data_IF_653627909630
#
_entry.id   IF_653627909630
#
_cell.length_a   1.000
_cell.length_b   1.000
_cell.length_c   1.000
_cell.angle_alpha   90.00
_cell.angle_beta   90.00
_cell.angle_gamma   90.00
#
_symmetry.space_group_name_H-M   'P 1'
#
loop_
_entity.id
_entity.type
_entity.pdbx_description
1 polymer ?
#
# COMPACT_ATOMS: atom_id res chain seq x y z
N UNK A 1 48.10 11.01 7.70
CA UNK A 1 47.27 11.38 8.69
C UNK A 1 46.30 10.77 8.01
N UNK A 2 45.10 10.33 7.94
CA UNK A 2 43.29 10.31 7.13
C UNK A 2 43.17 11.87 8.02
N UNK A 3 42.78 12.73 7.54
CA UNK A 3 42.31 13.86 7.81
C UNK A 3 40.88 13.27 9.00
N UNK A 4 40.48 13.91 10.17
CA UNK A 4 39.87 13.87 10.87
C UNK A 4 38.42 13.84 9.70
N UNK A 5 37.31 12.94 9.42
CA UNK A 5 36.51 12.62 8.66
C UNK A 5 34.85 13.16 9.89
N UNK A 6 34.11 13.81 9.29
CA UNK A 6 32.94 14.51 10.56
C UNK A 6 31.49 13.92 9.67
N UNK A 7 30.99 13.11 10.45
CA UNK A 7 29.51 12.41 10.15
C UNK A 7 28.83 13.61 10.62
N UNK A 8 27.93 14.29 9.50
CA UNK A 8 26.63 15.71 9.81
C UNK A 8 25.39 14.79 10.02
N UNK A 9 24.38 15.14 10.96
CA UNK A 9 23.01 14.51 10.76
C UNK A 9 22.44 16.31 10.74
N UNK A 10 21.17 15.45 9.91
CA UNK A 10 20.13 16.51 9.42
C UNK A 10 19.20 16.19 9.55
N UNK A 11 17.90 16.54 10.54
CA UNK A 11 17.02 15.93 10.51
C UNK A 11 16.07 17.08 9.90
N UNK A 12 14.68 16.52 9.24
CA UNK A 12 14.02 17.54 8.28
C UNK A 12 12.66 17.45 8.40
N UNK A 13 12.25 18.37 8.07
CA UNK A 13 10.25 17.86 7.43
C UNK A 13 10.08 18.40 5.78
N UNK A 14 9.35 17.70 5.23
CA UNK A 14 9.12 17.56 3.79
C UNK A 14 7.57 18.82 3.79
N UNK A 15 6.85 18.94 4.89
CA UNK A 15 6.16 20.05 4.76
C UNK A 15 6.64 20.97 4.74
N UNK A 16 7.99 21.78 5.17
CA UNK A 16 8.62 22.83 5.81
C UNK A 16 9.43 23.43 4.07
N UNK A 17 9.95 22.38 3.42
CA UNK A 17 10.62 22.41 2.10
C UNK A 17 11.10 21.00 1.41
N UNK A 18 12.26 21.35 0.53
CA UNK A 18 12.81 20.04 -0.28
C UNK A 18 13.74 19.58 0.69
N UNK A 19 14.22 18.31 0.84
CA UNK A 19 15.39 17.87 1.34
C UNK A 19 16.47 18.44 1.22
N UNK A 20 16.98 18.70 2.86
CA UNK A 20 18.94 18.68 2.43
C UNK A 20 19.53 18.07 1.79
N UNK A 21 20.86 19.08 1.15
CA UNK A 21 21.55 18.38 0.34
C UNK A 21 22.48 17.37 1.17
N UNK A 22 22.59 15.91 1.15
CA UNK A 22 22.99 15.16 1.86
C UNK A 22 23.29 13.76 1.05
N UNK A 23 24.30 13.07 1.91
CA UNK A 23 25.17 12.00 0.75
C UNK A 23 24.05 10.24 1.32
N UNK A 24 23.58 10.94 2.25
CA UNK A 24 22.17 9.64 2.88
C UNK A 24 21.02 10.58 3.07
N UNK A 25 20.39 10.28 2.45
CA UNK A 25 18.59 10.67 3.04
C UNK A 25 17.45 9.58 3.20
N UNK A 26 17.22 9.28 4.45
CA UNK A 26 16.00 8.75 4.62
C UNK A 26 14.73 9.19 4.98
N UNK A 27 13.44 8.81 4.42
CA UNK A 27 12.13 9.33 4.52
C UNK A 27 11.49 8.49 5.16
N UNK A 28 11.24 9.01 6.88
CA UNK A 28 10.70 8.32 8.04
C UNK A 28 8.98 8.67 7.81
N UNK A 29 8.30 8.76 6.84
CA UNK A 29 6.98 9.23 6.63
C UNK A 29 6.37 8.09 7.00
N UNK A 30 6.22 7.01 6.29
CA UNK A 30 5.28 5.48 6.28
C UNK A 30 6.35 4.69 7.12
N UNK A 31 7.43 4.53 7.57
CA UNK A 31 8.36 3.80 8.25
C UNK A 31 7.85 3.27 9.76
N UNK A 32 7.60 5.12 10.42
CA UNK A 32 7.45 4.84 11.46
C UNK A 32 6.18 5.33 12.34
N UNK A 33 6.03 5.17 13.43
CA UNK A 33 4.45 5.34 14.16
C UNK A 33 4.53 6.87 14.07
N UNK A 34 3.89 7.70 14.11
CA UNK A 34 3.49 8.83 13.87
C UNK A 34 2.66 9.56 15.21
N UNK A 35 3.61 10.25 15.85
CA UNK A 35 3.27 11.09 17.19
C UNK A 35 2.09 12.35 17.29
N UNK A 36 1.95 12.55 15.82
CA UNK A 36 1.64 13.72 15.54
C UNK A 36 -0.26 13.25 15.99
N UNK A 37 -1.08 12.28 15.80
CA UNK A 37 -2.05 12.07 16.54
C UNK A 37 -2.57 11.81 17.82
N UNK A 38 -1.30 11.89 18.59
CA UNK A 38 -1.46 11.48 19.68
C UNK A 38 -1.71 13.63 20.49
N UNK A 39 -2.91 13.89 20.85
CA UNK A 39 -2.89 15.22 22.04
C UNK A 39 -1.83 15.68 22.80
N UNK A 40 -1.27 14.81 23.33
CA UNK A 40 -0.15 14.80 24.14
C UNK A 40 1.30 14.63 23.61
N UNK A 41 1.47 14.16 22.54
CA UNK A 41 2.61 13.95 21.73
C UNK A 41 2.98 15.23 21.10
N UNK A 42 1.87 15.79 19.99
CA UNK A 42 1.96 16.24 19.23
C UNK A 42 2.58 18.04 18.82
N UNK A 43 2.39 18.08 20.16
CA UNK A 43 3.34 19.34 20.74
C UNK A 43 4.84 19.35 20.72
N UNK A 44 5.21 18.13 20.86
CA UNK A 44 6.60 18.20 21.97
C UNK A 44 7.12 17.39 20.85
N UNK A 45 8.80 17.40 21.36
CA UNK A 45 9.67 16.80 19.65
C UNK A 45 10.33 15.44 20.18
N UNK A 46 10.98 15.39 19.14
CA UNK A 46 11.50 14.27 18.93
C UNK A 46 12.63 14.29 20.46
N UNK A 47 13.32 15.36 21.08
CA UNK A 47 14.27 15.51 21.76
C UNK A 47 13.30 14.85 23.26
N UNK A 48 12.32 14.97 23.17
CA UNK A 48 11.07 15.06 24.54
C UNK A 48 10.81 12.98 24.54
N UNK A 49 11.60 12.44 25.51
CA UNK A 49 11.14 11.11 26.21
C UNK A 49 9.80 10.67 25.40
N UNK A 50 8.79 10.81 25.58
CA UNK A 50 7.64 10.26 25.72
C UNK A 50 7.38 10.48 23.84
N UNK A 51 7.70 11.08 23.15
CA UNK A 51 7.95 11.30 21.75
C UNK A 51 8.95 9.97 20.89
N UNK A 52 10.33 10.25 22.24
CA UNK A 52 11.35 9.10 21.50
C UNK A 52 10.50 7.86 21.77
N UNK A 53 10.35 7.88 22.65
CA UNK A 53 9.18 6.18 23.13
C UNK A 53 8.30 6.05 22.32
N UNK A 54 8.00 6.45 22.11
CA UNK A 54 6.60 6.19 20.94
C UNK A 54 6.89 6.04 19.53
N UNK A 55 8.08 6.64 19.30
CA UNK A 55 8.39 6.69 18.13
C UNK A 55 9.33 5.01 17.54
N UNK A 56 10.25 4.75 18.70
CA UNK A 56 10.47 3.59 19.09
C UNK A 56 9.71 2.30 19.23
N UNK A 57 8.83 2.60 19.45
CA UNK A 57 8.11 1.43 19.78
C UNK A 57 7.47 1.21 18.59
N UNK A 58 7.79 1.37 17.63
CA UNK A 58 7.84 0.89 15.97
C UNK A 58 8.79 -0.45 15.91
N UNK A 59 8.67 -1.15 15.30
CA UNK A 59 8.99 -2.31 15.18
C UNK A 59 10.22 -2.10 14.12
N UNK A 60 11.93 -2.51 14.30
CA UNK A 60 13.12 -2.33 13.64
C UNK A 60 12.89 -0.87 13.34
N UNK A 61 12.43 0.34 14.03
CA UNK A 61 12.94 1.67 14.08
C UNK A 61 14.84 1.79 14.35
N UNK A 62 15.17 0.89 15.60
CA UNK A 62 16.39 0.75 15.90
C UNK A 62 17.35 0.27 15.14
N UNK A 63 17.17 -1.04 14.93
CA UNK A 63 17.47 -1.61 13.12
C UNK A 63 18.14 -0.53 11.67
N UNK A 64 17.12 0.52 11.79
CA UNK A 64 17.17 1.07 10.62
C UNK A 64 17.98 2.22 11.05
N UNK A 65 18.06 2.83 12.23
CA UNK A 65 18.83 3.41 12.93
C UNK A 65 20.30 2.85 12.70
N UNK A 66 20.40 1.81 13.43
CA UNK A 66 21.79 1.57 13.28
C UNK A 66 22.68 0.80 11.57
N UNK A 67 21.69 0.31 11.14
CA UNK A 67 22.17 0.58 9.72
C UNK A 67 22.28 1.58 8.87
N UNK A 68 21.56 2.84 8.94
CA UNK A 68 22.01 3.91 8.38
C UNK A 68 23.51 4.16 9.04
N UNK A 69 23.82 4.18 10.41
CA UNK A 69 24.92 4.39 10.60
C UNK A 69 25.72 3.76 10.33
N UNK A 70 26.03 2.57 10.09
CA UNK A 70 26.78 1.61 9.35
C UNK A 70 27.13 2.02 8.37
N UNK A 71 25.91 2.50 7.37
CA UNK A 71 26.66 2.85 6.09
C UNK A 71 27.26 4.09 5.66
N UNK A 72 26.68 5.56 6.73
CA UNK A 72 27.63 6.54 6.82
C UNK A 72 29.01 6.30 6.67
N UNK A 73 28.77 5.70 8.16
CA UNK A 73 30.66 5.24 8.99
C UNK A 73 31.24 4.78 7.39
N UNK A 74 30.79 3.54 7.27
CA UNK A 74 31.74 3.00 5.94
C UNK A 74 31.84 3.71 4.57
N UNK A 75 30.66 4.79 4.71
CA UNK A 75 31.31 5.42 3.18
C UNK A 75 32.17 6.41 3.90
N UNK A 76 32.31 7.03 4.73
CA UNK A 76 33.44 8.38 5.33
C UNK A 76 34.58 7.19 5.47
N UNK A 77 34.63 6.08 6.28
CA UNK A 77 35.90 5.34 6.14
C UNK A 77 36.71 5.22 5.10
N UNK A 78 35.82 4.45 3.79
CA UNK A 78 36.28 4.54 2.64
C UNK A 78 36.96 5.64 1.95
N UNK A 79 36.00 6.59 1.65
CA UNK A 79 36.12 7.56 0.96
C UNK A 79 37.20 8.87 1.58
N UNK A 80 37.35 8.95 2.91
CA UNK A 80 37.71 10.22 3.72
C UNK A 80 37.16 10.76 3.69
N UNK A 81 36.43 11.36 3.24
CA UNK A 81 35.43 12.52 2.96
C UNK A 81 34.24 12.53 4.35
N UNK A 82 33.68 13.95 4.49
CA UNK A 82 32.77 14.28 5.45
C UNK A 82 31.71 13.55 4.57
N UNK A 83 30.57 13.33 5.36
CA UNK A 83 29.05 12.54 5.24
C UNK A 83 28.04 13.10 5.81
N UNK A 84 26.87 13.40 4.90
CA UNK A 84 25.58 14.02 5.38
C UNK A 84 24.74 12.67 5.04
N UNK A 85 24.32 12.84 6.49
CA UNK A 85 22.90 11.83 6.68
C UNK A 85 21.67 12.71 7.13
N UNK A 86 20.38 12.47 6.23
CA UNK A 86 19.15 13.22 6.58
C UNK A 86 18.22 12.51 7.08
N UNK A 87 17.57 12.62 7.75
CA UNK A 87 16.43 11.77 8.35
C UNK A 87 15.19 13.10 7.92
N UNK A 88 14.09 12.67 7.25
CA UNK A 88 13.21 13.11 6.94
C UNK A 88 11.85 12.33 7.43
N UNK A 89 11.10 13.06 8.05
CA UNK A 89 9.28 13.43 8.38
C UNK A 89 8.32 14.42 7.86
N UNK A 90 7.29 14.47 8.10
CA UNK A 90 6.67 15.40 7.66
C UNK A 90 6.96 16.75 8.42
N UNK A 91 6.75 16.88 9.44
CA UNK A 91 6.90 18.33 9.96
C UNK A 91 8.47 18.27 10.42
N UNK A 92 9.26 17.38 10.18
CA UNK A 92 10.34 17.68 10.71
C UNK A 92 11.14 17.92 12.14
N UNK A 93 9.83 17.25 13.02
CA UNK A 93 9.65 17.58 14.86
C UNK A 93 9.75 16.24 15.46
N UNK A 94 9.45 15.46 15.24
CA UNK A 94 9.14 14.17 15.81
C UNK A 94 10.34 12.73 15.44
N UNK A 95 9.67 12.37 14.34
CA UNK A 95 10.37 10.77 14.13
C UNK A 95 11.60 11.16 13.08
N UNK A 96 12.08 12.21 12.72
CA UNK A 96 13.04 12.66 12.01
C UNK A 96 14.33 13.08 13.24
N UNK A 97 13.29 14.04 14.35
CA UNK A 97 14.43 14.37 15.47
C UNK A 97 14.67 12.94 16.14
N UNK A 98 14.06 12.00 16.53
CA UNK A 98 13.72 10.88 17.29
C UNK A 98 14.74 10.01 16.78
N UNK A 99 15.17 9.59 15.52
CA UNK A 99 15.87 8.99 14.34
C UNK A 99 17.36 9.55 14.09
N UNK A 100 17.17 10.72 14.19
CA UNK A 100 18.90 11.61 14.78
C UNK A 100 19.16 11.74 15.71
N UNK A 101 18.32 11.73 17.04
CA UNK A 101 18.83 11.61 18.38
C UNK A 101 19.62 10.09 18.52
N UNK A 102 18.72 9.23 18.09
CA UNK A 102 19.65 7.74 18.20
C UNK A 102 20.96 7.86 17.51
N UNK A 103 20.80 8.20 15.96
CA UNK A 103 22.08 8.38 15.24
C UNK A 103 23.17 8.76 16.26
N UNK A 104 22.66 9.84 16.28
CA UNK A 104 23.80 10.53 17.02
C UNK A 104 24.65 9.67 18.24
N UNK A 105 23.84 9.09 19.74
CA UNK A 105 24.21 8.60 20.41
C UNK A 105 25.05 7.45 19.74
N UNK A 106 24.47 6.35 18.96
CA UNK A 106 25.38 5.27 18.16
C UNK A 106 26.97 5.97 17.53
N UNK A 107 26.83 7.03 16.93
CA UNK A 107 27.97 7.37 16.03
C UNK A 107 29.38 7.74 17.41
N UNK A 108 28.64 8.36 18.18
CA UNK A 108 29.64 9.23 19.28
C UNK A 108 29.64 7.73 20.40
N UNK A 109 29.09 6.78 20.49
CA UNK A 109 29.25 5.57 21.40
C UNK A 109 30.29 5.20 20.60
N UNK A 110 30.42 5.16 19.76
CA UNK A 110 32.19 4.53 18.79
C UNK A 110 33.41 5.19 18.58
N UNK A 111 32.78 6.37 18.80
CA UNK A 111 34.19 7.54 19.24
C UNK A 111 34.21 8.82 17.29
N UNK A 112 33.06 8.71 16.89
CA UNK A 112 33.23 9.54 15.65
C UNK A 112 32.76 10.73 16.04
N UNK A 113 33.65 11.69 15.08
CA UNK A 113 33.09 13.26 15.02
C UNK A 113 31.77 13.25 14.15
N UNK A 114 30.66 13.75 15.14
CA UNK A 114 29.77 14.12 14.64
C UNK A 114 28.33 15.15 15.09
N UNK A 115 28.06 16.05 14.60
CA UNK A 115 27.35 17.56 14.46
C UNK A 115 25.93 16.78 13.99
N UNK A 116 24.92 17.14 14.73
CA UNK A 116 23.35 17.21 14.58
C UNK A 116 22.39 18.34 14.73
N UNK A 117 22.03 18.55 13.34
CA UNK A 117 20.97 20.26 13.03
C UNK A 117 20.03 19.54 13.28
N UNK A 118 18.99 20.24 13.64
CA UNK A 118 17.40 20.07 13.44
C UNK A 118 16.81 20.85 12.85
N UNK A 119 16.67 20.96 11.61
CA UNK A 119 16.47 22.48 10.42
C UNK A 119 14.71 22.62 10.93
N UNK A 120 14.29 21.81 11.29
CA UNK A 120 12.41 22.15 11.08
C UNK A 120 12.02 22.06 12.92
N UNK A 121 12.63 21.55 13.40
CA UNK A 121 12.26 21.12 15.07
C UNK A 121 11.75 22.46 15.59
N UNK A 122 11.73 23.61 15.49
CA UNK A 122 11.63 24.82 16.10
C UNK A 122 10.03 25.47 14.99
N UNK A 123 10.25 24.87 14.02
CA UNK A 123 8.77 25.64 12.97
C UNK A 123 7.43 25.17 13.43
N UNK A 124 6.64 26.02 13.21
CA UNK A 124 4.76 26.05 13.34
C UNK A 124 4.36 24.08 13.13
N UNK A 125 3.63 23.97 13.90
CA UNK A 125 2.75 22.64 13.46
C UNK A 125 2.22 22.55 12.68
N UNK A 126 2.73 21.55 11.45
CA UNK A 126 1.62 21.71 10.37
C UNK A 126 0.43 21.14 9.93
N UNK A 127 -0.78 21.73 9.52
CA UNK A 127 -1.92 21.19 9.04
C UNK A 127 -2.05 20.00 9.36
N UNK A 128 -3.25 18.96 10.48
CA UNK A 128 -3.37 17.82 10.38
C UNK A 128 -3.18 17.34 8.75
N UNK A 129 -4.33 17.79 7.80
CA UNK A 129 -4.04 17.53 6.65
C UNK A 129 -2.50 17.65 5.12
N UNK A 130 -1.51 17.85 6.57
CA UNK A 130 -0.01 17.36 5.62
C UNK A 130 0.34 16.39 6.15
N UNK A 131 -0.04 16.06 7.49
CA UNK A 131 0.76 15.02 8.40
C UNK A 131 0.17 13.91 7.98
N UNK A 132 -1.01 13.75 7.53
CA UNK A 132 -1.64 12.64 6.43
C UNK A 132 -0.94 12.19 5.31
N UNK A 133 0.46 11.87 5.39
CA UNK A 133 1.05 10.79 4.23
C UNK A 133 -0.59 9.86 3.95
N UNK A 134 -1.33 10.18 2.33
CA UNK A 134 -2.18 9.34 2.24
C UNK A 134 -1.02 7.75 2.18
N UNK A 135 -0.98 7.42 3.18
CA UNK A 135 -0.70 5.77 3.40
C UNK A 135 -1.69 5.96 2.44
N UNK A 136 -1.39 5.05 0.66
CA UNK A 136 -1.99 4.95 -0.12
C UNK A 136 -1.50 3.50 0.13
N UNK A 137 -3.12 3.21 1.35
CA UNK A 137 -3.63 1.60 1.68
C UNK A 137 -3.69 1.32 0.71
N UNK A 138 -3.02 0.38 0.08
CA UNK A 138 -3.48 -0.30 -1.39
C UNK A 138 -4.84 -1.56 -0.60
N UNK A 139 -5.74 -0.80 -0.99
CA UNK A 139 -7.36 -2.07 -1.09
C UNK A 139 -6.83 -3.11 -1.76
N UNK A 140 -7.42 -3.50 -0.57
CA UNK A 140 -7.52 -5.47 -1.71
C UNK A 140 -9.22 -6.18 -2.11
N UNK A 141 -9.10 -6.10 -3.45
CA UNK A 141 -10.86 -6.64 -3.43
C UNK A 141 -10.05 -8.33 -4.58
N UNK A 142 -11.51 -8.64 -4.33
CA UNK A 142 -11.45 -10.00 -5.21
C UNK A 142 -12.49 -9.56 -6.32
N UNK A 143 -12.63 -10.20 -7.19
CA UNK A 143 -13.51 -10.25 -8.43
C UNK A 143 -13.86 -12.01 -9.04
N UNK A 144 -14.96 -11.87 -9.64
CA UNK A 144 -15.50 -13.41 -9.68
C UNK A 144 -15.62 -13.28 -11.34
N UNK A 145 -14.89 -14.10 -12.31
CA UNK A 145 -15.33 -14.48 -13.65
C UNK A 145 -16.11 -15.82 -13.34
N UNK A 146 -17.28 -16.09 -13.45
CA UNK A 146 -18.83 -17.05 -13.51
C UNK A 146 -18.94 -17.04 -14.62
N UNK A 147 -18.69 -18.49 -15.32
CA UNK A 147 -19.05 -18.97 -17.13
C UNK A 147 -20.09 -19.92 -16.72
N UNK A 148 -21.23 -19.79 -17.12
CA UNK A 148 -22.10 -21.04 -17.08
C UNK A 148 -21.38 -22.22 -18.76
N UNK A 149 -21.63 -23.47 -18.24
CA UNK A 149 -21.05 -24.56 -19.29
C UNK A 149 -21.41 -24.49 -20.45
N UNK A 150 -22.39 -23.96 -20.62
CA UNK A 150 -23.35 -23.16 -21.82
C UNK A 150 -22.75 -21.74 -22.73
N UNK A 151 -22.27 -21.31 -21.63
CA UNK A 151 -20.63 -20.29 -22.65
C UNK A 151 -21.51 -18.76 -21.89
N UNK A 152 -21.65 -18.39 -21.31
CA UNK A 152 -22.37 -17.40 -20.70
C UNK A 152 -21.50 -17.08 -19.33
N UNK A 153 -21.46 -15.70 -19.47
CA UNK A 153 -20.82 -14.87 -18.10
C UNK A 153 -21.84 -13.97 -17.60
N UNK A 154 -21.69 -14.31 -15.64
CA UNK A 154 -21.93 -13.38 -15.36
C UNK A 154 -21.48 -11.86 -15.16
N UNK A 155 -21.88 -11.11 -15.05
CA UNK A 155 -21.88 -9.63 -14.97
C UNK A 155 -23.28 -8.77 -14.00
N UNK A 156 -22.74 -7.73 -13.39
CA UNK A 156 -23.48 -6.96 -12.53
C UNK A 156 -23.56 -5.70 -13.70
N UNK A 157 -24.24 -5.14 -12.72
CA UNK A 157 -24.38 -3.44 -13.69
C UNK A 157 -24.21 -2.52 -12.13
N UNK A 158 -23.34 -1.84 -12.35
CA UNK A 158 -23.08 -1.03 -11.07
C UNK A 158 -23.45 0.29 -10.49
N UNK A 159 -23.84 0.38 -9.69
CA UNK A 159 -25.12 1.21 -9.11
C UNK A 159 -24.77 2.55 -8.32
N UNK A 160 -23.22 2.91 -8.47
CA UNK A 160 -22.67 3.99 -8.10
C UNK A 160 -21.26 4.22 -8.80
N UNK A 161 -20.56 5.73 -8.64
CA UNK A 161 -19.72 6.16 -9.62
C UNK A 161 -18.48 5.01 -8.62
N UNK A 162 -17.24 4.97 -9.13
CA UNK A 162 -16.92 5.19 -10.78
C UNK A 162 -17.47 4.52 -11.23
N UNK A 163 -17.51 4.63 -13.34
CA UNK A 163 -18.51 3.91 -13.78
C UNK A 163 -20.20 3.26 -13.86
N UNK A 164 -20.69 4.27 -12.78
CA UNK A 164 -21.73 4.14 -13.03
C UNK A 164 -22.71 3.54 -14.25
N UNK A 165 -23.78 3.02 -14.09
CA UNK A 165 -24.23 1.86 -15.41
C UNK A 165 -23.09 1.06 -16.09
N UNK A 166 -22.08 0.74 -15.56
CA UNK A 166 -21.30 0.21 -16.50
C UNK A 166 -21.43 -1.39 -15.93
N UNK A 167 -21.19 -2.49 -17.31
CA UNK A 167 -21.05 -3.81 -16.23
C UNK A 167 -20.01 -3.83 -15.90
N UNK A 168 -19.70 -5.21 -14.93
CA UNK A 168 -18.79 -5.26 -13.98
C UNK A 168 -18.50 -7.11 -13.83
N UNK A 169 -17.65 -7.58 -13.44
CA UNK A 169 -17.82 -8.69 -12.64
C UNK A 169 -18.03 -8.56 -11.59
N UNK A 170 -18.65 -9.30 -10.77
CA UNK A 170 -19.36 -9.18 -9.23
C UNK A 170 -17.87 -9.54 -8.60
N UNK A 171 -17.67 -8.72 -7.32
CA UNK A 171 -16.73 -8.86 -6.50
C UNK A 171 -16.24 -6.94 -5.72
N UNK A 172 -15.84 -7.39 -4.53
CA UNK A 172 -16.22 -6.39 -3.74
C UNK A 172 -14.40 -6.54 -2.73
N UNK A 173 -14.73 -5.52 -1.59
CA UNK A 173 -13.64 -5.14 -0.61
C UNK A 173 -13.43 -6.97 -0.03
N UNK A 174 -11.85 -7.24 0.21
CA UNK A 174 -11.33 -8.27 1.28
C UNK A 174 -11.59 -7.80 2.64
N UNK A 175 -12.54 -8.16 3.54
CA UNK A 175 -12.65 -8.17 4.69
C UNK A 175 -11.49 -8.39 6.21
N UNK A 176 -11.50 -7.09 7.29
CA UNK A 176 -9.97 -7.77 7.78
C UNK A 176 -10.31 -9.13 8.63
N UNK A 177 -9.45 -10.14 8.13
CA UNK A 177 -8.99 -11.62 8.36
C UNK A 177 -9.63 -11.79 7.55
N UNK A 178 -10.59 -11.66 6.58
CA UNK A 178 -11.18 -12.03 5.16
C UNK A 178 -9.87 -12.94 4.07
N UNK A 179 -9.92 -14.19 3.69
CA UNK A 179 -8.85 -14.25 2.38
C UNK A 179 -9.19 -13.98 1.08
N UNK A 180 -8.95 -13.15 0.29
CA UNK A 180 -9.51 -12.76 -1.31
C UNK A 180 -10.43 -13.96 -1.69
N UNK A 181 -9.79 -15.64 -1.56
CA UNK A 181 -10.95 -16.29 -2.29
C UNK A 181 -12.32 -16.42 -1.80
N UNK A 182 -12.34 -16.29 0.06
CA UNK A 182 -13.41 -15.71 0.82
C UNK A 182 -14.12 -14.44 0.58
N UNK A 183 -13.35 -13.42 0.31
CA UNK A 183 -14.16 -12.32 -0.36
C UNK A 183 -14.87 -12.34 -1.58
N UNK A 184 -14.30 -13.00 -2.40
CA UNK A 184 -14.89 -13.97 -4.04
C UNK A 184 -16.03 -14.71 -3.92
N UNK A 185 -16.16 -15.30 -2.81
CA UNK A 185 -17.46 -16.31 -3.00
C UNK A 185 -18.36 -15.53 -1.87
N UNK A 186 -18.25 -15.01 -1.27
CA UNK A 186 -19.09 -14.41 -0.40
C UNK A 186 -19.76 -12.83 -0.93
N UNK A 187 -18.80 -11.84 -2.10
CA UNK A 187 -19.35 -10.89 -2.72
C UNK A 187 -20.09 -11.67 -3.95
N UNK A 188 -19.75 -12.57 -4.56
CA UNK A 188 -20.48 -13.19 -5.62
C UNK A 188 -22.26 -13.45 -5.42
N UNK A 189 -22.06 -14.24 -4.17
CA UNK A 189 -23.43 -14.70 -3.09
C UNK A 189 -24.36 -13.18 -3.00
N UNK A 190 -23.69 -12.37 -2.57
CA UNK A 190 -24.25 -11.04 -1.81
C UNK A 190 -25.00 -10.06 -3.11
N UNK A 191 -24.04 -9.94 -4.33
CA UNK A 191 -24.53 -9.03 -5.29
C UNK A 191 -25.32 -10.10 -6.53
N UNK A 192 -25.36 -11.44 -6.38
CA UNK A 192 -25.83 -11.93 -7.55
C UNK A 192 -26.67 -13.14 -6.99
N UNK A 193 -26.67 -13.45 -5.86
CA UNK A 193 -27.54 -14.58 -5.10
C UNK A 193 -26.64 -16.24 -5.97
N UNK A 194 -25.40 -16.19 -6.28
CA UNK A 194 -24.90 -17.33 -6.85
C UNK A 194 -23.78 -17.65 -5.45
N UNK A 195 -23.86 -19.03 -5.12
CA UNK A 195 -23.11 -19.24 -4.08
C UNK A 195 -22.73 -20.48 -4.46
N UNK A 196 -21.10 -20.39 -4.53
CA UNK A 196 -20.31 -21.35 -5.00
C UNK A 196 -19.34 -21.53 -3.64
N UNK A 197 -18.44 -23.27 -3.62
CA UNK A 197 -17.58 -22.94 -2.55
C UNK A 197 -16.39 -22.41 -2.89
N UNK A 198 -15.77 -22.37 -2.13
CA UNK A 198 -14.19 -21.42 -2.32
C UNK A 198 -13.04 -22.46 -2.88
N UNK A 199 -12.99 -24.07 -2.67
CA UNK A 199 -12.68 -24.57 -3.54
C UNK A 199 -13.19 -25.00 -4.56
N UNK A 200 -13.95 -24.37 -5.40
CA UNK A 200 -14.14 -24.56 -6.92
C UNK A 200 -13.84 -23.00 -7.75
N UNK A 201 -13.20 -22.16 -6.43
CA UNK A 201 -12.68 -21.00 -6.84
C UNK A 201 -11.44 -20.92 -7.66
N UNK A 202 -11.19 -20.93 -9.02
CA UNK A 202 -10.09 -21.49 -9.25
C UNK A 202 -9.09 -19.83 -9.63
N UNK A 203 -8.11 -19.56 -9.07
CA UNK A 203 -7.15 -18.15 -9.42
C UNK A 203 -6.64 -17.89 -10.26
N UNK A 204 -7.25 -16.53 -10.87
CA UNK A 204 -6.67 -16.04 -12.18
C UNK A 204 -4.89 -15.33 -12.01
N UNK A 205 -5.16 -14.90 -11.16
CA UNK A 205 -3.95 -13.94 -10.99
C UNK A 205 -4.62 -12.56 -10.09
N UNK A 206 -3.05 -11.48 -9.90
CA UNK A 206 -3.60 -10.08 -9.23
C UNK A 206 -3.04 -9.44 -10.04
N UNK A 207 -3.96 -8.25 -10.17
CA UNK A 207 -4.13 -6.83 -10.47
C UNK A 207 -3.85 -6.08 -9.90
N UNK A 208 -2.74 -5.25 -10.09
CA UNK A 208 -2.59 -3.96 -9.53
C UNK A 208 -1.77 -2.93 -9.98
N UNK A 209 -2.20 -3.04 -11.39
CA UNK A 209 -1.72 -1.63 -12.39
C UNK A 209 -1.90 -0.23 -11.58
N UNK A 210 -1.21 0.83 -11.28
CA UNK A 210 -0.89 2.00 -10.91
C UNK A 210 -2.00 2.51 -11.80
N UNK A 211 -3.19 3.26 -11.26
CA UNK A 211 -4.56 4.13 -11.52
C UNK A 211 -5.19 3.08 -12.42
N UNK A 212 -5.86 1.63 -11.64
CA UNK A 212 -6.50 0.69 -12.71
C UNK A 212 -7.87 1.14 -11.46
N UNK A 213 -7.82 1.66 -10.85
CA UNK A 213 -9.22 2.65 -9.92
C UNK A 213 -9.11 3.85 -9.84
N UNK A 214 -10.15 4.64 -10.20
CA UNK A 214 -9.65 6.35 -10.25
C UNK A 214 -9.88 6.84 -8.62
N UNK A 215 -10.24 5.61 -7.30
CA UNK A 215 -10.72 6.33 -6.18
C UNK A 215 -9.34 5.65 -5.48
N UNK A 216 -8.34 5.10 -6.00
CA UNK A 216 -7.20 5.08 -5.23
C UNK A 216 -5.88 3.76 -5.65
N UNK A 217 -5.46 3.60 -4.78
CA UNK A 217 -4.05 2.58 -5.14
C UNK A 217 -5.27 1.57 -4.61
N UNK A 218 -5.64 0.36 -5.26
CA UNK A 218 -6.20 -1.13 -5.32
C UNK A 218 -5.48 -1.81 -6.05
N UNK A 219 -5.63 -3.43 -5.30
CA UNK A 219 -5.07 -4.71 -5.82
C UNK A 219 -6.25 -5.82 -5.77
N UNK A 220 -6.88 -6.03 -7.16
CA UNK A 220 -7.98 -6.81 -6.87
C UNK A 220 -6.99 -8.52 -7.28
N UNK A 221 -7.70 -9.04 -6.48
CA UNK A 221 -7.13 -11.26 -7.29
C UNK A 221 -8.53 -11.79 -7.86
N UNK A 222 -8.22 -11.99 -8.88
CA UNK A 222 -9.43 -12.50 -9.63
C UNK A 222 -9.62 -14.22 -9.91
N UNK A 223 -10.39 -14.84 -9.76
CA UNK A 223 -11.23 -16.07 -9.28
C UNK A 223 -11.63 -16.40 -10.98
N UNK A 224 -12.07 -17.66 -10.98
CA UNK A 224 -12.67 -17.94 -12.52
C UNK A 224 -13.66 -19.73 -11.59
N UNK A 225 -14.79 -19.61 -12.06
CA UNK A 225 -15.87 -20.66 -11.60
C UNK A 225 -16.26 -21.26 -12.91
N UNK A 226 -16.78 -22.24 -12.85
CA UNK A 226 -17.65 -22.22 -13.77
C UNK A 226 -19.02 -23.23 -12.83
N UNK A 227 -20.41 -22.91 -13.41
CA UNK A 227 -21.49 -23.42 -13.13
C UNK A 227 -22.80 -23.67 -13.99
N UNK A 228 -23.85 -24.84 -13.43
CA UNK A 228 -24.27 -24.99 -14.33
C UNK A 228 -25.48 -24.31 -15.31
N UNK A 229 -25.67 -24.43 -16.65
CA UNK A 229 -26.31 -23.66 -17.41
C UNK A 229 -28.00 -22.55 -16.46
N UNK A 230 -28.34 -23.46 -16.05
CA UNK A 230 -29.54 -23.42 -15.29
C UNK A 230 -29.63 -22.59 -14.04
N UNK A 231 -27.92 -21.97 -13.52
CA UNK A 231 -27.93 -21.49 -12.34
C UNK A 231 -28.73 -20.12 -12.73
N UNK A 232 -29.45 -19.97 -11.67
CA UNK A 232 -30.24 -18.64 -11.69
C UNK A 232 -29.42 -17.48 -10.91
N UNK A 233 -29.28 -16.24 -11.12
CA UNK A 233 -28.70 -14.96 -10.97
C UNK A 233 -29.51 -14.04 -10.50
N UNK A 234 -29.79 -12.89 -9.73
CA UNK A 234 -30.37 -12.18 -8.96
C UNK A 234 -30.03 -11.18 -8.60
N UNK A 235 -30.23 -9.94 -8.99
CA UNK A 235 -29.57 -8.58 -8.68
C UNK A 235 -29.66 -8.71 -6.97
N UNK A 236 -28.28 -8.38 -6.33
CA UNK A 236 -28.15 -8.10 -4.74
C UNK A 236 -27.50 -6.63 -4.11
N UNK A 237 -27.56 -6.32 -2.87
CA UNK A 237 -27.71 -5.59 -2.26
C UNK A 237 -26.62 -4.07 -2.98
N UNK A 238 -26.15 -4.26 -3.69
CA UNK A 238 -25.32 -3.05 -4.94
C UNK A 238 -25.27 -3.08 -5.88
N UNK A 239 -25.81 -4.60 -6.99
CA UNK A 239 -25.65 -4.39 -7.87
C UNK A 239 -26.71 -3.70 -8.53
N UNK A 240 -27.63 -2.80 -9.68
CA UNK A 240 -28.52 -2.49 -9.99
C UNK A 240 -29.28 -3.66 -10.86
N UNK A 241 -28.49 -4.45 -11.51
CA UNK A 241 -28.66 -5.48 -11.99
C UNK A 241 -27.82 -6.42 -12.52
N UNK A 242 -28.11 -7.51 -12.39
CA UNK A 242 -27.13 -9.31 -12.76
C UNK A 242 -27.69 -9.73 -14.00
N UNK A 243 -27.41 -10.12 -14.79
CA UNK A 243 -27.24 -10.78 -15.98
C UNK A 243 -26.26 -11.87 -16.56
N UNK A 244 -26.45 -12.82 -17.03
CA UNK A 244 -25.99 -13.84 -17.95
C UNK A 244 -25.40 -13.22 -19.55
N UNK A 245 -24.31 -13.03 -19.57
CA UNK A 245 -23.98 -12.39 -21.39
C UNK A 245 -23.75 -13.48 -22.04
N UNK A 246 -23.86 -13.66 -23.03
CA UNK A 246 -22.96 -14.83 -24.64
C UNK A 246 -21.56 -14.13 -24.19
N UNK A 247 -20.66 -15.04 -23.95
CA UNK A 247 -19.03 -14.64 -23.94
C UNK A 247 -18.33 -14.12 -25.12
N UNK A 248 -19.75 -14.58 -26.19
CA UNK A 248 -19.30 -14.10 -27.94
C UNK A 248 -19.74 -12.67 -28.07
N UNK A 249 -20.26 -11.71 -27.20
CA UNK A 249 -20.97 -10.64 -27.50
C UNK A 249 -20.88 -9.95 -25.42
N UNK A 250 -19.91 -9.57 -25.65
CA UNK A 250 -19.75 -9.06 -23.47
C UNK A 250 -19.58 -7.34 -24.08
N UNK A 251 -20.20 -6.85 -23.32
CA UNK A 251 -20.66 -5.35 -23.36
C UNK A 251 -19.45 -4.69 -22.45
N UNK A 252 -18.94 -2.99 -23.20
CA UNK A 252 -18.11 -2.82 -22.40
C UNK A 252 -17.80 -2.94 -20.46
N UNK A 253 -16.83 -3.28 -20.04
CA UNK A 253 -16.71 -3.30 -19.01
C UNK A 253 -16.10 -2.05 -17.75
N UNK A 254 -16.29 -2.41 -17.06
CA UNK A 254 -16.02 -1.07 -15.36
C UNK A 254 -14.20 -1.44 -15.78
N UNK A 255 -13.38 -0.36 -14.96
CA UNK A 255 -11.99 -0.35 -14.80
C UNK A 255 -11.38 -1.56 -16.04
N UNK A 256 -10.44 -2.70 -15.41
CA UNK A 256 -9.36 -3.29 -15.73
C UNK A 256 -10.73 -4.61 -16.88
N UNK A 257 -11.21 -4.70 -16.24
CA UNK A 257 -12.22 -6.20 -16.17
C UNK A 257 -12.29 -6.86 -17.22
N UNK A 258 -12.02 -6.16 -18.77
CA UNK A 258 -11.87 -6.35 -19.41
C UNK A 258 -10.22 -7.32 -20.12
N UNK A 259 -9.28 -7.09 -18.92
CA UNK A 259 -8.41 -7.91 -19.06
C UNK A 259 -8.38 -9.11 -18.53
N UNK A 260 -9.00 -8.81 -17.26
CA UNK A 260 -9.49 -10.48 -16.18
C UNK A 260 -10.14 -11.23 -17.18
N UNK A 261 -11.50 -10.74 -17.38
CA UNK A 261 -11.98 -11.42 -18.78
C UNK A 261 -10.85 -12.25 -19.74
N UNK A 262 -10.29 -11.43 -20.75
CA UNK A 262 -9.12 -11.90 -21.44
C UNK A 262 -8.56 -12.93 -21.01
N UNK A 263 -7.99 -13.03 -19.46
CA UNK A 263 -6.94 -14.06 -18.81
C UNK A 263 -8.38 -15.17 -19.04
N UNK A 264 -9.37 -15.14 -18.07
CA UNK A 264 -9.92 -16.08 -18.33
C UNK A 264 -10.30 -17.06 -19.15
N UNK A 265 -10.61 -16.53 -20.40
CA UNK A 265 -11.28 -17.27 -21.52
C UNK A 265 -9.67 -18.00 -22.34
N UNK A 266 -8.72 -17.04 -22.15
CA UNK A 266 -7.47 -17.88 -22.47
C UNK A 266 -7.65 -19.27 -21.73
N UNK A 267 -7.41 -19.33 -20.24
CA UNK A 267 -7.59 -20.42 -19.43
C UNK A 267 -8.33 -21.27 -19.85
N UNK A 268 -9.97 -20.97 -20.15
CA UNK A 268 -10.77 -22.03 -20.69
C UNK A 268 -10.69 -22.26 -21.83
N UNK A 269 -9.98 -21.91 -22.80
CA UNK A 269 -9.57 -22.69 -24.27
C UNK A 269 -8.67 -23.60 -24.15
N UNK A 270 -7.43 -23.28 -23.12
CA UNK A 270 -6.22 -24.44 -23.13
C UNK A 270 -7.01 -25.37 -22.25
N UNK A 271 -7.90 -25.51 -21.11
CA UNK A 271 -8.17 -26.36 -20.56
C UNK A 271 -8.96 -27.23 -21.56
N UNK A 272 -9.84 -26.89 -22.45
CA UNK A 272 -10.64 -27.29 -23.41
C UNK A 272 -9.59 -28.36 -24.85
N UNK A 273 -8.56 -27.68 -24.90
CA UNK A 273 -7.69 -28.16 -26.12
C UNK A 273 -6.78 -29.41 -25.04
N UNK A 274 -6.43 -29.44 -23.61
CA UNK A 274 -6.09 -30.75 -23.34
C UNK A 274 -6.99 -32.08 -22.79
N UNK A 275 -8.62 -31.96 -22.97
CA UNK A 275 -9.31 -32.26 -22.89
C UNK A 275 -9.47 -33.40 -24.35
N UNK A 276 -8.83 -32.85 -25.67
CA UNK A 276 -9.88 -33.15 -26.80
C UNK A 276 -8.98 -34.06 -27.11
#
# INVERSE_FOLDING_TARGET
MRGLVTISIVSFGYGHGQPPTADLTYDLRALLRNPFHDEKLKTLTGLDEAVYDHVMTTPGADRLAFNAVATARGLAEDTGTDVTMAWGCTGGRHRSVALARLAHELLRGVGDEVTVEHRDVDKALLPAGVHNRTEQVTRHTADVVTITRDGRMLLIERGWPPFEGMWALPGGHVDPGESARAAAARELAEETGVVVAESELLELGVWNAPGRDPRGSYSTTAYLVFVPADTVATAGDDAAAARWWPISSLPALAFDHAAIVGRALSARQAAQAVGA
#
